data_IF_282784586490
#
_entry.id   IF_282784586490
#
_cell.length_a   1.000
_cell.length_b   1.000
_cell.length_c   1.000
_cell.angle_alpha   90.00
_cell.angle_beta   90.00
_cell.angle_gamma   90.00
#
_symmetry.space_group_name_H-M   'P 1'
#
loop_
_entity.id
_entity.type
_entity.pdbx_description
1 polymer ?
#
# COMPACT_ATOMS: atom_id res chain seq x y z
N UNK A 1 4.03 12.30 14.73
CA UNK A 1 4.37 12.49 13.00
C UNK A 1 3.02 11.52 12.54
N UNK A 2 2.17 11.71 11.49
CA UNK A 2 1.82 10.50 11.40
C UNK A 2 2.74 10.63 9.72
N UNK A 3 2.39 8.89 9.76
CA UNK A 3 3.18 8.31 8.39
C UNK A 3 2.81 8.42 7.20
N UNK A 4 3.64 8.85 6.38
CA UNK A 4 3.20 9.02 4.69
C UNK A 4 3.54 7.55 4.10
N UNK A 5 2.40 7.63 3.08
CA UNK A 5 2.32 6.28 2.15
C UNK A 5 2.47 6.78 0.77
N UNK A 6 3.27 6.56 0.25
CA UNK A 6 3.90 6.39 -1.64
C UNK A 6 2.63 5.46 -1.79
N UNK A 7 1.34 5.49 -3.29
CA UNK A 7 0.96 4.88 -4.32
C UNK A 7 0.82 5.29 -5.30
N UNK A 8 0.90 3.78 -5.37
CA UNK A 8 1.59 3.75 -6.91
C UNK A 8 0.05 3.67 -7.91
N UNK A 9 0.27 3.78 -9.21
CA UNK A 9 -0.72 4.48 -10.13
C UNK A 9 -1.67 3.31 -10.07
N UNK A 10 -1.56 2.04 -10.42
CA UNK A 10 -2.12 0.42 -10.11
C UNK A 10 -3.35 0.40 -8.92
N UNK A 11 -2.83 1.10 -7.96
CA UNK A 11 -3.82 1.54 -6.89
C UNK A 11 -5.09 2.18 -7.18
N UNK A 12 -4.39 3.11 -7.65
CA UNK A 12 -5.46 4.41 -7.92
C UNK A 12 -6.54 4.12 -9.42
N UNK A 13 -6.02 3.13 -10.50
CA UNK A 13 -7.08 2.85 -11.07
C UNK A 13 -7.94 1.98 -10.51
N UNK A 14 -6.88 0.77 -9.75
CA UNK A 14 -8.67 -0.07 -8.92
C UNK A 14 -9.46 0.66 -8.35
N UNK A 15 -9.31 1.44 -7.86
CA UNK A 15 -10.00 2.50 -6.54
C UNK A 15 -11.07 3.13 -7.60
N UNK A 16 -10.84 3.25 -8.72
CA UNK A 16 -12.11 3.62 -9.35
C UNK A 16 -12.70 2.74 -10.67
N UNK A 17 -12.17 1.92 -10.74
CA UNK A 17 -12.38 0.64 -11.83
C UNK A 17 -13.72 -0.02 -10.97
N UNK A 18 -14.83 0.31 -11.07
CA UNK A 18 -15.60 -0.52 -10.24
C UNK A 18 -16.08 -2.20 -11.15
N UNK A 19 -15.49 -2.91 -11.86
CA UNK A 19 -15.56 -3.82 -12.83
C UNK A 19 -14.50 -4.46 -12.15
N UNK A 20 -13.60 -4.15 -11.42
CA UNK A 20 -12.02 -4.77 -10.89
C UNK A 20 -12.60 -5.56 -9.41
N UNK A 21 -14.04 -5.97 -8.89
CA UNK A 21 -14.10 -6.69 -7.60
C UNK A 21 -13.79 -6.33 -6.54
N UNK A 22 -13.17 -7.55 -5.98
CA UNK A 22 -12.01 -7.51 -5.02
C UNK A 22 -11.11 -6.29 -4.27
N UNK A 23 -10.23 -6.27 -5.86
CA UNK A 23 -9.43 -5.19 -6.24
C UNK A 23 -9.76 -4.01 -5.56
N UNK A 24 -10.92 -3.66 -6.43
CA UNK A 24 -11.79 -2.21 -6.74
C UNK A 24 -12.40 -1.74 -4.90
N UNK A 25 -12.96 -2.67 -4.26
CA UNK A 25 -13.28 -2.98 -3.11
C UNK A 25 -12.04 -2.56 -2.00
N UNK A 26 -10.99 -3.48 -2.14
CA UNK A 26 -9.90 -3.30 -1.28
C UNK A 26 -9.32 -1.67 -1.51
N UNK A 27 -8.91 -1.33 -3.17
CA UNK A 27 -8.22 -0.39 -3.33
C UNK A 27 -8.92 1.17 -2.59
N UNK A 28 -10.43 0.95 -3.44
CA UNK A 28 -11.07 2.50 -2.91
C UNK A 28 -11.19 2.75 -1.36
N UNK A 29 -11.11 0.95 -0.16
CA UNK A 29 -11.01 1.47 1.25
C UNK A 29 -9.66 2.21 1.79
N UNK A 30 -8.73 1.46 0.76
CA UNK A 30 -7.02 2.13 0.99
C UNK A 30 -7.19 3.55 0.52
N UNK A 31 -7.69 3.83 -0.07
CA UNK A 31 -7.18 5.13 -1.04
C UNK A 31 -8.49 6.59 -0.25
N UNK A 32 -9.63 6.12 0.70
CA UNK A 32 -10.16 6.23 1.57
C UNK A 32 -10.16 6.81 2.97
N UNK A 33 -9.21 5.78 3.32
CA UNK A 33 -8.37 6.24 4.89
C UNK A 33 -7.02 7.01 4.50
N UNK A 34 -6.41 6.74 3.66
CA UNK A 34 -5.48 7.89 3.24
C UNK A 34 -5.57 9.43 3.16
N UNK A 35 -7.34 9.46 2.28
CA UNK A 35 -7.63 10.17 2.30
C UNK A 35 -7.99 11.27 3.53
N UNK A 36 -8.67 10.39 4.24
CA UNK A 36 -9.17 10.86 5.56
C UNK A 36 -8.26 11.46 6.38
N UNK A 37 -7.51 10.62 6.62
CA UNK A 37 -6.16 10.60 7.34
C UNK A 37 -4.52 11.89 6.35
N UNK A 38 -5.02 11.92 5.72
CA UNK A 38 -3.89 13.36 4.96
C UNK A 38 -3.09 13.04 4.85
N UNK A 39 -2.74 11.11 5.05
CA UNK A 39 -1.57 10.31 4.92
C UNK A 39 -1.21 10.12 3.22
N UNK A 40 -1.91 9.92 2.21
CA UNK A 40 -1.25 10.09 0.83
C UNK A 40 -0.55 10.25 0.27
N UNK A 41 0.37 10.40 -0.52
CA UNK A 41 1.67 10.85 -1.04
C UNK A 41 1.76 10.01 -2.79
N UNK A 42 1.76 11.19 -3.61
CA UNK A 42 1.86 10.63 -5.17
C UNK A 42 2.93 11.18 -5.56
N UNK A 43 3.24 10.95 -7.08
CA UNK A 43 3.94 11.60 -7.80
C UNK A 43 3.28 12.31 -8.91
N UNK A 44 4.03 13.17 -9.87
CA UNK A 44 3.55 13.94 -11.03
C UNK A 44 3.60 12.80 -12.07
N UNK A 45 4.04 11.45 -11.99
CA UNK A 45 4.31 10.44 -12.99
C UNK A 45 2.96 9.82 -12.42
N UNK A 46 2.76 9.29 -11.35
CA UNK A 46 1.35 8.44 -11.11
C UNK A 46 0.27 9.43 -11.67
N UNK A 47 0.39 10.94 -11.49
CA UNK A 47 -1.39 11.79 -12.00
C UNK A 47 -1.12 11.91 -13.73
N UNK A 48 -0.08 11.24 -14.05
CA UNK A 48 -0.26 11.47 -15.35
C UNK A 48 -0.50 10.26 -16.01
N UNK A 49 -0.03 9.16 -15.75
CA UNK A 49 0.15 7.88 -16.05
C UNK A 49 -1.99 7.39 -15.53
N UNK A 50 -2.21 7.85 -14.36
CA UNK A 50 -3.50 7.94 -13.73
C UNK A 50 -4.63 8.74 -15.11
N UNK A 51 -4.43 10.00 -14.87
CA UNK A 51 -4.84 10.87 -16.78
C UNK A 51 -5.16 9.87 -17.67
N UNK A 52 -4.17 9.59 -18.41
CA UNK A 52 -4.23 8.52 -19.29
C UNK A 52 -4.93 7.44 -19.19
N UNK A 53 -4.55 6.14 -18.00
CA UNK A 53 -5.27 5.34 -17.75
C UNK A 53 -6.69 5.54 -17.62
N UNK A 54 -7.43 6.44 -16.59
CA UNK A 54 -8.62 6.44 -16.69
C UNK A 54 -9.18 6.56 -18.33
N UNK A 55 -8.55 7.31 -19.19
CA UNK A 55 -8.84 7.70 -20.69
C UNK A 55 -9.16 7.01 -21.35
N UNK A 56 -8.05 5.52 -21.33
CA UNK A 56 -7.58 4.77 -22.66
C UNK A 56 -7.65 2.88 -21.75
N UNK A 57 -7.31 3.47 -20.68
CA UNK A 57 -7.42 1.30 -20.19
C UNK A 57 -8.42 1.27 -19.36
N UNK A 58 -9.49 1.75 -18.30
CA UNK A 58 -10.54 1.34 -17.92
C UNK A 58 -11.43 1.22 -18.19
N UNK A 59 -12.34 0.22 -17.83
CA UNK A 59 -13.00 -0.64 -18.67
C UNK A 59 -14.30 0.12 -19.10
N UNK A 60 -14.71 1.30 -18.53
CA UNK A 60 -15.62 2.25 -19.14
C UNK A 60 -14.49 3.68 -18.91
N UNK A 61 -13.95 4.16 -20.43
CA UNK A 61 -12.75 5.16 -20.43
C UNK A 61 -13.93 5.97 -19.87
N UNK A 62 -13.07 7.27 -19.38
CA UNK A 62 -13.75 8.99 -18.87
C UNK A 62 -12.78 9.61 -20.09
N UNK A 63 -14.07 10.65 -20.32
CA UNK A 63 -13.70 12.10 -21.14
C UNK A 63 -13.24 12.63 -19.84
N UNK A 64 -12.52 14.07 -20.65
CA UNK A 64 -11.31 14.61 -20.23
C UNK A 64 -11.49 15.47 -19.38
N UNK A 65 -12.58 15.57 -19.24
CA UNK A 65 -13.39 16.58 -18.02
C UNK A 65 -13.88 15.67 -16.94
N UNK A 66 -14.04 14.50 -17.13
CA UNK A 66 -14.24 13.50 -15.50
C UNK A 66 -12.77 12.98 -15.39
N UNK A 67 -12.11 13.24 -15.88
CA UNK A 67 -10.75 12.83 -16.10
C UNK A 67 -9.84 13.80 -14.74
N UNK A 68 -10.14 15.06 -15.29
CA UNK A 68 -9.70 16.70 -15.07
C UNK A 68 -10.49 16.73 -13.87
N UNK A 69 -11.21 16.17 -13.53
CA UNK A 69 -11.70 16.47 -11.85
C UNK A 69 -11.06 15.32 -11.08
N UNK A 70 -11.05 14.14 -11.22
CA UNK A 70 -10.33 13.09 -10.19
C UNK A 70 -8.89 13.70 -10.07
N UNK A 71 -8.08 13.94 -11.09
CA UNK A 71 -6.76 14.41 -10.67
C UNK A 71 -6.38 15.28 -10.19
N UNK A 72 -7.93 16.42 -10.16
CA UNK A 72 -7.90 17.73 -9.19
C UNK A 72 -7.80 17.22 -7.97
N UNK A 73 -8.90 16.72 -7.47
CA UNK A 73 -8.92 15.82 -6.61
C UNK A 73 -7.44 15.38 -5.87
N UNK A 74 -6.72 14.54 -6.41
CA UNK A 74 -5.59 14.17 -6.08
C UNK A 74 -4.40 15.33 -5.86
N UNK A 75 -4.67 16.04 -6.36
CA UNK A 75 -3.55 17.04 -5.94
C UNK A 75 -4.17 17.90 -5.00
N UNK A 76 -4.59 17.33 -4.29
CA UNK A 76 -4.64 17.85 -2.65
C UNK A 76 -4.09 16.82 -1.91
N UNK A 77 -3.25 16.06 -2.31
CA UNK A 77 -2.52 15.16 -1.91
C UNK A 77 -0.95 15.46 -1.49
N UNK A 78 -0.06 15.05 -1.14
CA UNK A 78 1.36 15.30 -1.10
C UNK A 78 1.97 15.23 -2.35
N UNK A 79 2.29 15.84 -3.39
CA UNK A 79 2.41 15.56 -4.66
C UNK A 79 4.12 16.03 -4.76
N UNK A 80 4.55 14.32 -5.17
CA UNK A 80 6.82 14.57 -5.53
C UNK A 80 6.84 15.07 -6.81
N UNK A 81 7.13 15.74 -7.06
CA UNK A 81 7.31 16.38 -8.71
C UNK A 81 8.78 16.28 -9.35
N UNK A 82 7.79 14.97 -10.36
CA UNK A 82 9.76 14.53 -11.21
C UNK A 82 10.21 15.53 -11.66
N UNK A 83 11.34 15.68 -11.53
CA UNK A 83 12.42 16.80 -12.02
C UNK A 83 13.98 15.88 -12.76
N UNK A 84 14.38 16.47 -12.88
CA UNK A 84 15.93 16.50 -13.32
C UNK A 84 16.38 15.14 -12.67
N UNK A 85 16.68 15.55 -11.22
CA UNK A 85 17.61 14.65 -10.18
C UNK A 85 16.53 13.21 -9.96
N UNK A 86 14.89 13.53 -10.62
CA UNK A 86 14.64 12.46 -10.11
C UNK A 86 14.85 11.53 -11.33
N UNK A 87 15.28 11.68 -12.45
CA UNK A 87 15.99 10.97 -13.77
C UNK A 87 17.06 10.21 -13.30
N UNK A 88 18.16 11.21 -12.91
CA UNK A 88 19.49 10.68 -12.19
C UNK A 88 19.09 9.51 -11.60
N UNK A 89 18.40 9.59 -10.21
CA UNK A 89 18.14 8.95 -8.75
C UNK A 89 17.06 7.74 -9.51
N UNK A 90 16.57 7.85 -10.60
CA UNK A 90 15.51 6.68 -11.46
C UNK A 90 16.88 5.55 -11.97
N UNK A 91 17.35 6.34 -12.47
CA UNK A 91 18.66 5.21 -13.15
C UNK A 91 19.71 4.44 -12.49
N UNK A 92 20.13 5.09 -11.23
CA UNK A 92 20.88 5.00 -10.41
C UNK A 92 19.92 3.43 -9.47
N UNK A 93 19.01 3.65 -9.05
CA UNK A 93 17.90 2.73 -8.64
C UNK A 93 17.46 1.35 -9.63
N UNK A 94 17.32 1.59 -10.77
CA UNK A 94 17.26 0.86 -12.04
C UNK A 94 18.52 -0.23 -12.46
N UNK A 95 19.56 0.52 -12.01
CA UNK A 95 20.84 -0.43 -12.20
C UNK A 95 21.00 -1.19 -10.83
N UNK A 96 21.34 -0.54 -9.72
CA UNK A 96 21.07 -1.26 -7.99
C UNK A 96 20.11 -2.35 -8.11
N UNK A 97 18.83 -2.10 -8.30
CA UNK A 97 17.63 -2.96 -7.96
C UNK A 97 17.17 -3.92 -9.14
N UNK A 98 17.69 -3.47 -10.12
CA UNK A 98 17.37 -4.26 -11.76
C UNK A 98 15.78 -4.36 -12.32
N UNK A 99 15.03 -3.18 -11.76
CA UNK A 99 13.86 -2.60 -12.00
C UNK A 99 13.89 -2.20 -13.11
N UNK A 100 12.53 -1.98 -13.65
CA UNK A 100 12.13 -1.00 -14.79
C UNK A 100 12.42 0.64 -14.44
N UNK A 101 13.00 1.42 -15.29
CA UNK A 101 13.19 2.91 -15.32
C UNK A 101 11.69 3.34 -14.14
N UNK A 102 10.52 3.04 -14.69
CA UNK A 102 9.35 3.52 -14.41
C UNK A 102 9.14 3.30 -13.01
N UNK A 103 9.11 1.65 -12.85
CA UNK A 103 9.46 1.75 -11.44
C UNK A 103 10.42 2.46 -10.53
N UNK A 104 11.62 2.06 -10.49
CA UNK A 104 12.65 2.83 -10.22
C UNK A 104 12.39 4.45 -10.15
N UNK A 105 11.83 5.28 -10.61
CA UNK A 105 10.75 6.38 -11.09
C UNK A 105 9.83 6.88 -9.46
N UNK A 106 9.29 5.59 -9.58
CA UNK A 106 8.14 5.69 -8.60
C UNK A 106 8.97 5.40 -7.39
N UNK A 107 9.41 4.97 -7.22
CA UNK A 107 10.50 4.21 -6.00
C UNK A 107 11.47 5.39 -5.65
N UNK A 108 11.95 6.25 -6.02
CA UNK A 108 12.79 7.69 -6.01
C UNK A 108 11.93 8.74 -5.27
N UNK A 109 10.64 8.67 -5.76
CA UNK A 109 9.74 9.15 -5.25
C UNK A 109 9.08 9.30 -3.81
N UNK A 110 9.08 7.77 -3.95
CA UNK A 110 8.66 7.34 -2.53
C UNK A 110 9.91 7.65 -1.53
N UNK A 111 11.04 7.39 -2.03
CA UNK A 111 12.34 7.81 -1.08
C UNK A 111 12.48 9.72 -0.88
N UNK A 112 12.22 10.37 -1.90
CA UNK A 112 12.21 11.54 -1.73
C UNK A 112 11.44 12.13 -0.94
N UNK A 113 10.34 11.22 -0.62
CA UNK A 113 9.19 12.17 0.36
C UNK A 113 8.82 11.66 1.64
N UNK A 114 10.25 10.76 1.88
CA UNK A 114 10.28 10.16 3.50
C UNK A 114 9.25 9.14 3.46
N UNK A 115 8.79 8.53 2.96
CA UNK A 115 8.05 7.31 2.94
C UNK A 115 8.70 6.43 3.55
N UNK A 116 8.08 5.67 4.55
CA UNK A 116 8.37 3.86 4.64
C UNK A 116 7.64 2.74 3.82
N UNK A 117 6.34 3.44 3.10
CA UNK A 117 5.36 2.33 2.65
C UNK A 117 5.55 3.20 1.45
N UNK A 118 5.55 2.24 -0.04
CA UNK A 118 4.86 2.17 -0.90
C UNK A 118 3.90 0.98 -1.34
N UNK A 119 2.52 1.48 -1.88
CA UNK A 119 1.88 0.75 -2.06
C UNK A 119 1.49 0.46 -3.64
N UNK A 120 2.15 -1.19 -3.83
CA UNK A 120 1.93 -1.32 -5.32
C UNK A 120 1.71 -2.71 -5.77
N UNK A 121 1.01 -2.80 -6.77
CA UNK A 121 1.10 -4.26 -7.45
C UNK A 121 1.66 -4.80 -8.53
N UNK A 122 3.04 -3.63 -8.95
CA UNK A 122 3.70 -4.39 -9.88
C UNK A 122 5.03 -4.46 -9.13
N UNK A 123 5.54 -4.67 -8.51
CA UNK A 123 6.76 -4.33 -7.49
C UNK A 123 6.47 -5.43 -6.43
N UNK A 124 7.31 -6.55 -6.41
CA UNK A 124 7.40 -7.61 -5.15
C UNK A 124 7.59 -6.96 -3.97
N UNK A 125 6.16 -7.75 -3.35
CA UNK A 125 5.73 -7.68 -2.49
C UNK A 125 6.57 -7.65 -0.93
N UNK A 126 6.54 -6.85 0.08
CA UNK A 126 8.07 -7.24 0.87
C UNK A 126 9.62 -6.75 1.01
N UNK A 127 9.32 -5.98 -0.89
CA UNK A 127 10.41 -5.53 -1.22
C UNK A 127 10.64 -4.43 -0.12
N UNK A 128 12.43 -4.43 0.13
CA UNK A 128 12.62 -3.02 0.89
C UNK A 128 13.76 -2.58 -0.71
N UNK A 129 13.62 -1.04 -0.63
CA UNK A 129 14.16 -0.28 -1.87
C UNK A 129 15.07 1.21 -1.03
N UNK A 130 15.99 0.72 -0.03
CA UNK A 130 16.33 1.58 0.82
C UNK A 130 15.27 1.40 2.28
N UNK A 131 14.78 2.58 2.57
CA UNK A 131 14.03 2.58 3.79
C UNK A 131 12.71 2.51 3.39
N UNK A 132 12.17 1.95 2.32
CA UNK A 132 10.96 1.78 1.54
C UNK A 132 10.74 0.65 1.47
N UNK A 133 9.69 0.33 2.24
CA UNK A 133 9.10 -1.21 1.95
C UNK A 133 7.99 -0.84 0.64
N UNK A 134 7.30 -1.78 -0.10
CA UNK A 134 6.62 -2.67 -1.04
C UNK A 134 5.62 -3.37 0.02
N UNK A 135 4.43 -2.75 -0.11
CA UNK A 135 2.96 -3.69 0.15
C UNK A 135 2.11 -3.62 -1.06
N UNK A 136 1.85 -4.77 -1.07
CA UNK A 136 0.99 -5.02 -2.28
C UNK A 136 -0.81 -5.09 -1.12
N UNK A 137 -1.01 -4.50 -1.77
CA UNK A 137 -2.31 -4.52 -0.83
C UNK A 137 -3.68 -5.55 -0.98
N UNK A 138 -3.48 -6.34 -2.41
CA UNK A 138 -4.17 -7.42 -2.61
C UNK A 138 -3.51 -8.62 -2.28
N UNK A 139 -2.38 -8.94 -1.57
CA UNK A 139 -2.19 -9.83 -1.66
C UNK A 139 -2.61 -10.51 -0.20
N UNK A 140 -2.92 -11.83 -0.16
CA UNK A 140 -3.45 -12.54 0.60
C UNK A 140 -2.98 -12.73 2.03
N UNK A 141 -2.04 -12.47 2.51
CA UNK A 141 -1.12 -12.21 3.76
C UNK A 141 -1.46 -11.10 4.48
N UNK A 142 -2.20 -9.64 3.55
CA UNK A 142 -2.33 -8.45 4.67
C UNK A 142 -3.22 -8.44 5.64
N UNK A 143 -3.17 -8.64 6.03
CA UNK A 143 -4.74 -8.87 7.85
C UNK A 143 -4.53 -7.03 7.73
N UNK A 144 -5.08 -6.50 7.52
CA UNK A 144 -5.51 -4.82 7.69
C UNK A 144 -6.69 -5.21 8.87
N UNK A 145 -6.14 -4.50 9.94
CA UNK A 145 -7.08 -4.40 10.99
C UNK A 145 -6.99 -5.00 12.47
N UNK A 146 -6.27 -6.01 12.19
CA UNK A 146 -5.78 -5.98 13.40
C UNK A 146 -4.71 -5.70 14.88
N UNK A 147 -5.53 -4.91 14.90
CA UNK A 147 -4.62 -3.90 16.59
C UNK A 147 -5.58 -4.51 17.23
N UNK A 148 -5.97 -5.55 17.73
CA UNK A 148 -6.36 -6.36 18.93
C UNK A 148 -5.02 -7.12 19.51
N UNK A 149 -4.92 -5.85 20.42
CA UNK A 149 -3.76 -6.18 21.60
C UNK A 149 -4.15 -7.85 21.81
N UNK A 150 -3.04 -8.56 21.68
CA UNK A 150 -2.70 -9.65 23.38
C UNK A 150 -3.50 -9.60 24.12
N UNK A 151 -4.85 -9.78 23.64
CA UNK A 151 -5.01 -9.67 25.85
C UNK A 151 -4.83 -10.44 26.29
N UNK A 152 -4.13 -10.34 27.25
CA UNK A 152 -3.58 -11.80 28.64
C UNK A 152 -4.60 -12.58 28.97
N UNK A 153 -5.18 -13.45 28.71
CA UNK A 153 -5.53 -14.14 29.57
C UNK A 153 -4.72 -15.39 30.40
N UNK A 154 -4.28 -14.91 31.48
CA UNK A 154 -3.77 -15.71 32.86
C UNK A 154 -4.63 -16.97 32.70
N UNK A 155 -3.24 -18.32 32.94
CA UNK A 155 -2.95 -18.95 33.13
C UNK A 155 -3.52 -18.80 35.30
N UNK A 156 -4.84 -19.34 35.05
CA UNK A 156 -4.81 -19.74 36.65
C UNK A 156 -6.62 -20.39 36.89
N UNK A 157 -5.97 -21.55 36.64
CA UNK A 157 -6.74 -23.17 36.99
C UNK A 157 -5.81 -24.09 37.59
N UNK A 158 -5.08 -23.71 38.66
CA UNK A 158 -4.71 -25.39 39.45
C UNK A 158 -5.75 -25.68 40.01
N UNK A 159 -6.25 -26.58 39.80
CA UNK A 159 -7.27 -27.00 40.22
C UNK A 159 -6.71 -29.02 41.25
N UNK A 160 -6.15 -28.79 42.19
CA UNK A 160 -6.57 -29.91 42.66
C UNK A 160 -7.39 -30.64 43.11
N UNK A 161 -7.17 -31.85 43.28
CA UNK A 161 -7.83 -33.15 43.84
C UNK A 161 -7.70 -34.44 42.64
N UNK A 162 -7.23 -35.39 42.85
CA UNK A 162 -7.51 -36.23 44.27
C UNK A 162 -6.11 -37.44 44.19
N UNK A 163 -6.08 -37.56 44.89
CA UNK A 163 -5.50 -39.00 45.48
C UNK A 163 -6.48 -39.99 46.08
N UNK A 164 -6.71 -41.27 45.97
CA UNK A 164 -6.73 -42.13 46.58
C UNK A 164 -5.93 -43.36 46.87
N UNK A 165 -5.25 -44.15 47.82
CA UNK A 165 -5.64 -45.43 48.23
C UNK A 165 -4.94 -46.01 47.75
N UNK A 166 -4.10 -46.91 48.74
CA UNK A 166 -3.36 -48.18 48.82
C UNK A 166 -5.04 -49.25 48.51
N UNK A 167 -4.09 -50.41 48.09
CA UNK A 167 -4.77 -51.80 48.80
C UNK A 167 -3.04 -52.80 48.08
N UNK A 168 -2.42 -53.02 48.98
CA UNK A 168 -2.43 -54.42 49.85
C UNK A 168 -2.50 -55.33 49.09
N UNK A 169 -2.42 -56.45 48.77
CA UNK A 169 -2.00 -57.61 49.46
C UNK A 169 -1.11 -59.08 48.41
N UNK A 170 -0.41 -59.33 49.05
CA UNK A 170 0.19 -60.13 48.77
C UNK A 170 1.95 -60.72 48.22
#
# INVERSE_FOLDING_TARGET
MSDKYFVDTNILMYAHDRTAGAKHDRAKALVEELWRDRTGVISTQVLQELAVNLQRKAAKPLDALATRDIVADYLTWQIVVNGGDSILGALELETRYQISFWDALVVHAAQSAGTQVLYSEDLSDGQLYGPVRVINPFSNDVRWGDQSEPTGQNADQLSLSDTPERRKVC
#
